data_IF_213108129610
#
_entry.id   IF_213108129610
#
_cell.length_a   1.000
_cell.length_b   1.000
_cell.length_c   1.000
_cell.angle_alpha   90.00
_cell.angle_beta   90.00
_cell.angle_gamma   90.00
#
_symmetry.space_group_name_H-M   'P 1'
#
loop_
_entity.id
_entity.type
_entity.pdbx_description
1 polymer ?
#
# COMPACT_ATOMS: atom_id res chain seq x y z
N UNK A 1 -7.12 22.16 -5.99
CA UNK A 1 -7.96 21.56 -5.53
C UNK A 1 -7.35 20.13 -4.89
N UNK A 2 -7.22 20.08 -3.22
CA UNK A 2 -6.47 18.93 -2.81
C UNK A 2 -7.29 17.85 -3.09
N UNK A 3 -5.95 16.82 -3.17
CA UNK A 3 -6.44 15.43 -3.27
C UNK A 3 -7.34 15.02 -2.21
N UNK A 4 -8.45 14.44 -2.26
CA UNK A 4 -9.70 13.62 -1.88
C UNK A 4 -8.66 12.64 -1.04
N UNK A 5 -8.50 13.09 0.56
CA UNK A 5 -7.43 12.11 1.66
C UNK A 5 -8.65 11.44 1.35
N UNK A 6 -9.33 9.92 1.74
CA UNK A 6 -9.94 9.15 1.86
C UNK A 6 -9.25 8.56 3.12
N UNK A 7 -9.09 9.02 4.39
CA UNK A 7 -8.97 8.35 5.30
C UNK A 7 -9.67 7.20 5.44
N UNK A 8 -9.61 6.45 5.63
CA UNK A 8 -10.07 4.97 5.96
C UNK A 8 -10.39 4.68 7.44
N UNK A 9 -11.48 4.93 7.41
CA UNK A 9 -12.31 4.61 9.44
C UNK A 9 -11.94 2.93 9.41
N UNK A 10 -11.20 2.75 9.41
CA UNK A 10 -10.65 0.67 9.71
C UNK A 10 -9.21 0.79 10.82
N UNK A 11 -9.59 0.72 11.87
CA UNK A 11 -8.89 0.28 12.73
C UNK A 11 -8.06 -1.01 12.55
N UNK A 12 -7.04 -1.00 11.50
CA UNK A 12 -6.08 -1.61 11.35
C UNK A 12 -5.07 -1.81 12.18
N UNK A 13 -4.72 -1.30 13.17
CA UNK A 13 -3.27 -1.31 14.62
C UNK A 13 -2.88 -2.58 14.62
N UNK A 14 -3.09 -3.89 13.88
CA UNK A 14 -2.83 -5.12 14.39
C UNK A 14 -1.93 -5.53 13.50
N UNK A 15 -2.36 -4.91 12.04
CA UNK A 15 -2.13 -5.75 10.94
C UNK A 15 -0.67 -4.55 10.74
N UNK A 16 0.36 -5.42 9.63
CA UNK A 16 2.03 -5.57 9.72
C UNK A 16 1.24 -4.43 8.06
N UNK A 17 1.31 -3.04 8.73
CA UNK A 17 1.84 -2.10 7.61
C UNK A 17 3.23 -1.69 6.73
N UNK A 18 3.48 -2.03 5.72
CA UNK A 18 4.49 -1.86 5.63
C UNK A 18 4.49 -0.17 3.99
N UNK A 19 5.53 0.46 4.03
CA UNK A 19 5.28 1.41 2.78
C UNK A 19 5.53 1.05 1.41
N UNK A 20 4.27 1.83 0.55
CA UNK A 20 4.76 0.97 -0.84
C UNK A 20 5.66 1.70 -1.44
N UNK A 21 6.71 0.88 -2.08
CA UNK A 21 8.29 1.76 -2.38
C UNK A 21 7.53 2.57 -3.54
N UNK A 22 6.38 2.83 -4.57
CA UNK A 22 6.10 3.34 -5.53
C UNK A 22 5.22 4.87 -5.31
N UNK A 23 4.19 4.53 -3.67
CA UNK A 23 3.45 5.33 -4.04
C UNK A 23 3.74 6.33 -2.22
N UNK A 24 4.42 5.44 -1.42
CA UNK A 24 4.73 5.94 -0.32
C UNK A 24 3.16 5.71 0.85
N UNK A 25 2.12 5.19 0.24
CA UNK A 25 1.07 4.87 1.11
C UNK A 25 1.10 3.72 1.98
N UNK A 26 0.10 3.63 3.13
CA UNK A 26 0.69 2.35 3.91
C UNK A 26 -0.29 1.60 2.99
N UNK A 27 0.66 0.64 2.99
CA UNK A 27 -0.33 -0.78 2.60
C UNK A 27 -0.62 -2.08 3.92
N UNK A 28 -1.92 -1.82 3.92
CA UNK A 28 -2.75 -3.00 4.98
C UNK A 28 -2.34 -4.35 4.11
N UNK A 29 -1.84 -5.16 5.02
CA UNK A 29 -1.65 -6.51 4.51
C UNK A 29 -3.13 -7.28 4.52
N UNK A 30 -2.77 -8.26 3.27
CA UNK A 30 -3.90 -9.06 2.86
C UNK A 30 -3.95 -10.68 2.95
N UNK A 31 -4.45 -11.30 3.35
CA UNK A 31 -4.48 -12.77 3.56
C UNK A 31 -3.59 -13.56 2.76
N UNK A 32 -3.97 -12.84 1.41
CA UNK A 32 -3.42 -13.58 0.24
C UNK A 32 -1.93 -13.30 -0.03
N UNK A 33 -1.51 -12.00 0.77
CA UNK A 33 0.07 -11.75 0.64
C UNK A 33 0.48 -12.96 1.92
N UNK A 34 0.03 -13.66 2.51
CA UNK A 34 0.88 -14.48 3.86
C UNK A 34 1.99 -15.20 3.49
N UNK A 35 2.52 -15.63 2.25
CA UNK A 35 2.95 -16.55 1.61
C UNK A 35 3.96 -15.71 1.38
N UNK A 36 3.97 -14.56 0.39
CA UNK A 36 4.72 -13.73 -0.01
C UNK A 36 5.24 -12.45 0.42
N UNK A 37 4.76 -12.19 1.63
CA UNK A 37 4.58 -10.65 2.14
C UNK A 37 5.82 -10.01 2.43
N UNK A 38 7.21 -11.00 2.54
CA UNK A 38 8.82 -10.29 2.54
C UNK A 38 8.98 -9.87 0.93
N UNK A 39 8.49 -10.51 -0.37
CA UNK A 39 8.79 -10.05 -1.40
C UNK A 39 7.58 -8.57 -2.04
N UNK A 40 6.76 -8.94 -1.41
CA UNK A 40 5.63 -7.99 -2.06
C UNK A 40 5.99 -5.88 -1.38
N UNK A 41 6.81 -5.09 -2.37
CA UNK A 41 6.89 -4.29 -2.18
C UNK A 41 6.22 -2.91 -2.74
N UNK A 42 4.45 -3.50 -3.22
CA UNK A 42 3.90 -3.04 -3.76
C UNK A 42 2.77 -3.08 -3.58
N UNK A 43 1.36 -1.92 -3.38
CA UNK A 43 0.59 -1.99 -2.69
C UNK A 43 -0.90 -2.28 -3.76
N UNK A 44 -0.53 -2.42 -5.05
CA UNK A 44 -1.13 -2.88 -6.09
C UNK A 44 -0.05 -3.28 -7.56
N UNK A 45 -0.59 -4.05 -8.66
CA UNK A 45 -0.12 -4.53 -9.83
C UNK A 45 0.27 -3.00 -10.69
N UNK A 46 -0.42 -1.82 -10.25
CA UNK A 46 -0.47 -0.64 -10.67
C UNK A 46 0.80 0.16 -10.62
N UNK A 47 1.06 -0.17 -8.95
CA UNK A 47 2.27 0.35 -8.35
C UNK A 47 3.34 -0.46 -8.86
N UNK A 48 3.51 -1.36 -9.17
CA UNK A 48 4.88 -2.28 -9.46
C UNK A 48 5.10 -2.06 -10.90
N UNK A 49 4.11 -1.38 -11.82
CA UNK A 49 4.75 -1.18 -13.33
C UNK A 49 4.61 0.64 -13.27
N UNK A 50 4.12 1.31 -12.57
CA UNK A 50 4.07 2.52 -12.27
C UNK A 50 6.01 2.83 -11.58
N UNK A 51 6.55 2.95 -12.58
CA UNK A 51 8.19 3.35 -12.18
C UNK A 51 7.96 5.13 -11.62
N UNK A 52 6.98 5.42 -11.20
CA UNK A 52 6.69 7.05 -10.39
C UNK A 52 5.92 7.07 -9.50
N UNK A 53 5.78 8.21 -8.69
CA UNK A 53 5.05 8.72 -7.26
C UNK A 53 3.98 9.46 -8.33
N UNK A 54 3.17 9.22 -8.63
CA UNK A 54 2.08 10.49 -9.42
C UNK A 54 2.40 11.51 -7.77
N UNK A 55 2.75 12.59 -8.40
CA UNK A 55 2.78 13.54 -8.04
C UNK A 55 1.28 14.00 -7.25
#
# INVERSE_FOLDING_TARGET
>A
MPPRNRSFRGNKAALPSKPCVACGLPMSWRRKWAKNWAAVKYCSKACRHAKAPRG
#
